data_IF_648647623837
#
_entry.id   IF_648647623837
#
_cell.length_a   1.000
_cell.length_b   1.000
_cell.length_c   1.000
_cell.angle_alpha   90.00
_cell.angle_beta   90.00
_cell.angle_gamma   90.00
#
_symmetry.space_group_name_H-M   'P 1'
#
loop_
_entity.id
_entity.type
_entity.pdbx_description
1 polymer ?
#
# COMPACT_ATOMS: atom_id res chain seq x y z
N UNK A 1 -5.85 -2.52 -17.87
CA UNK A 1 -5.80 -1.40 -16.67
C UNK A 1 -4.84 -1.84 -15.58
N UNK A 2 -3.78 -0.68 -14.97
CA UNK A 2 -2.81 -0.99 -14.02
C UNK A 2 -2.94 0.26 -13.31
N UNK A 3 -2.52 -0.14 -11.76
CA UNK A 3 -2.93 0.09 -10.76
C UNK A 3 -1.41 0.20 -9.98
N UNK A 4 -0.58 1.06 -9.90
CA UNK A 4 0.65 0.67 -9.09
C UNK A 4 0.30 1.34 -7.39
N UNK A 5 0.49 -0.05 -6.52
CA UNK A 5 0.61 0.14 -4.95
C UNK A 5 1.50 0.03 -4.22
N UNK A 6 2.09 1.42 -3.27
CA UNK A 6 2.94 1.45 -2.56
C UNK A 6 2.63 0.48 -1.40
N UNK A 7 3.45 -0.85 -0.81
CA UNK A 7 3.40 -0.97 0.49
C UNK A 7 4.16 -0.80 1.06
N UNK A 8 4.51 -0.17 2.63
CA UNK A 8 5.63 0.15 3.00
C UNK A 8 6.37 -1.35 3.60
N UNK A 9 7.74 -1.20 3.60
CA UNK A 9 8.39 -1.85 4.79
C UNK A 9 7.54 -1.98 6.21
N UNK A 10 7.72 -3.06 7.30
CA UNK A 10 7.96 -2.24 8.50
C UNK A 10 8.59 -1.25 8.89
N UNK A 11 10.01 -0.96 8.40
CA UNK A 11 10.69 -0.11 9.26
C UNK A 11 10.47 1.32 8.11
N UNK A 12 9.65 1.22 7.06
CA UNK A 12 8.88 2.40 6.98
C UNK A 12 8.19 3.36 7.75
N UNK A 13 7.08 2.24 8.65
CA UNK A 13 5.94 3.26 9.08
C UNK A 13 6.86 3.96 10.31
N UNK A 14 5.71 4.96 10.12
CA UNK A 14 6.42 6.53 11.10
C UNK A 14 7.83 7.02 11.00
N UNK A 15 8.20 6.52 9.78
CA UNK A 15 9.69 6.90 9.63
C UNK A 15 10.17 8.05 8.15
N UNK A 16 9.34 9.02 7.73
CA UNK A 16 9.31 9.89 6.75
C UNK A 16 10.38 9.58 6.42
N UNK A 17 11.72 9.92 6.90
CA UNK A 17 13.24 9.87 6.53
C UNK A 17 13.53 8.51 5.19
N UNK A 18 12.66 7.36 5.72
CA UNK A 18 12.61 6.08 5.22
C UNK A 18 11.52 6.27 4.19
N UNK A 19 10.59 7.12 3.58
CA UNK A 19 9.72 7.40 2.72
C UNK A 19 9.94 8.04 1.27
N UNK A 20 11.31 8.34 1.23
CA UNK A 20 11.48 9.04 0.00
C UNK A 20 11.37 7.97 -1.32
N UNK A 21 11.76 6.86 -0.83
CA UNK A 21 10.98 5.33 -2.40
C UNK A 21 9.59 5.64 -2.80
N UNK A 22 8.88 5.62 -1.99
CA UNK A 22 7.47 6.01 -2.21
C UNK A 22 7.45 7.02 -3.09
N UNK A 23 7.56 8.31 -2.74
CA UNK A 23 7.54 9.89 -2.69
C UNK A 23 8.27 9.75 -4.80
N UNK A 24 8.96 9.19 -5.12
CA UNK A 24 9.87 9.09 -6.37
C UNK A 24 8.60 8.51 -6.85
N UNK A 25 8.24 6.90 -6.71
CA UNK A 25 7.23 6.10 -7.51
C UNK A 25 6.12 6.79 -7.78
N UNK A 26 5.79 7.71 -6.25
CA UNK A 26 4.25 8.82 -6.90
C UNK A 26 4.45 9.37 -7.91
N UNK A 27 5.73 10.18 -8.01
CA UNK A 27 6.01 11.14 -8.66
C UNK A 27 5.81 11.03 -10.45
N UNK A 28 7.19 9.55 -10.43
CA UNK A 28 7.01 8.59 -11.81
C UNK A 28 5.45 8.14 -12.13
N UNK A 29 4.76 7.98 -11.27
CA UNK A 29 3.14 7.59 -11.83
C UNK A 29 2.52 8.86 -12.48
N UNK A 30 2.59 10.29 -11.45
CA UNK A 30 1.81 11.38 -11.99
C UNK A 30 2.66 11.72 -13.09
N UNK A 31 3.86 11.48 -13.73
CA UNK A 31 4.38 11.83 -14.58
C UNK A 31 4.15 11.18 -15.89
N UNK A 32 3.48 9.89 -15.14
CA UNK A 32 3.20 8.67 -16.25
C UNK A 32 1.35 8.68 -16.88
N UNK A 33 0.81 9.16 -15.82
CA UNK A 33 -0.83 9.64 -15.81
C UNK A 33 -0.87 7.71 -15.81
N UNK A 34 -0.28 6.85 -14.77
CA UNK A 34 -0.80 5.82 -13.93
C UNK A 34 -1.22 5.93 -12.48
N UNK A 35 -2.37 5.29 -12.29
CA UNK A 35 -2.67 5.60 -10.84
C UNK A 35 -2.12 4.92 -9.82
N UNK A 36 -1.85 5.59 -9.13
CA UNK A 36 -1.09 5.26 -7.75
C UNK A 36 -1.38 5.23 -6.45
N UNK A 37 -1.44 4.51 -5.46
CA UNK A 37 -1.68 4.55 -4.13
C UNK A 37 -0.88 3.82 -2.79
N UNK A 38 -0.75 5.09 -2.19
CA UNK A 38 0.68 4.77 -0.96
C UNK A 38 -0.44 4.00 -0.06
N UNK A 39 -0.42 3.09 0.53
CA UNK A 39 -0.79 2.46 1.84
C UNK A 39 -0.25 2.44 3.14
N UNK A 40 0.91 3.36 2.87
CA UNK A 40 1.40 3.60 4.17
C UNK A 40 1.02 4.59 5.01
N UNK A 41 0.00 5.42 4.78
CA UNK A 41 -0.65 6.47 5.71
C UNK A 41 -2.14 5.18 6.22
N UNK A 42 -2.59 4.22 5.53
CA UNK A 42 -3.34 3.20 5.58
C UNK A 42 -2.83 2.03 7.32
N UNK A 43 -1.49 1.92 6.89
CA UNK A 43 -1.07 1.03 7.50
C UNK A 43 -0.69 1.93 9.14
N UNK A 44 -0.29 2.98 8.58
CA UNK A 44 0.21 3.78 10.19
C UNK A 44 -1.03 4.13 10.99
N UNK A 45 -2.32 4.53 10.26
CA UNK A 45 -3.46 4.44 11.17
C UNK A 45 -4.06 3.41 12.01
N UNK A 46 -3.38 2.21 11.77
CA UNK A 46 -3.74 1.22 12.88
C UNK A 46 -2.84 1.17 14.39
N UNK A 47 -3.38 1.34 15.79
CA UNK A 47 -2.97 0.97 17.04
C UNK A 47 -1.94 0.68 17.11
N UNK A 48 -1.86 -0.83 16.75
CA UNK A 48 -1.01 -1.96 16.96
C UNK A 48 0.08 -2.31 15.74
N UNK A 49 0.92 -1.62 15.21
CA UNK A 49 1.87 -2.05 13.94
C UNK A 49 2.47 -3.09 14.20
N UNK A 50 2.70 -3.64 15.56
CA UNK A 50 3.13 -5.23 15.08
C UNK A 50 2.41 -6.02 14.81
N UNK A 51 1.31 -6.15 15.05
CA UNK A 51 -0.11 -6.65 14.50
C UNK A 51 0.01 -7.09 12.68
N UNK A 52 0.58 -5.81 12.17
CA UNK A 52 0.37 -5.95 10.98
C UNK A 52 1.72 -6.82 10.37
N UNK A 53 2.48 -7.30 10.88
CA UNK A 53 3.64 -7.59 10.22
C UNK A 53 4.12 -9.12 11.05
N UNK A 54 4.60 -9.63 10.88
CA UNK A 54 4.80 -11.46 11.39
C UNK A 54 6.07 -11.46 12.23
N UNK A 55 6.47 -10.76 12.57
CA UNK A 55 7.58 -10.14 13.60
C UNK A 55 7.35 -11.00 15.01
N UNK A 56 8.69 -11.80 15.59
CA UNK A 56 9.64 -11.71 15.19
C UNK A 56 10.74 -12.44 13.59
N UNK A 57 9.57 -13.33 13.73
CA UNK A 57 10.04 -14.41 12.70
C UNK A 57 10.31 -14.12 11.19
N UNK A 58 9.35 -12.86 10.95
CA UNK A 58 9.12 -12.63 9.07
C UNK A 58 8.90 -11.13 9.22
N UNK A 59 9.77 -10.29 8.26
CA UNK A 59 9.07 -8.93 8.30
C UNK A 59 7.85 -8.84 6.98
N UNK A 60 7.15 -9.77 6.71
CA UNK A 60 6.06 -10.16 5.70
C UNK A 60 4.87 -9.51 6.89
N UNK A 61 3.77 -8.70 5.55
CA UNK A 61 2.84 -8.83 6.35
C UNK A 61 2.13 -9.75 7.45
N UNK A 62 1.35 -10.17 8.32
CA UNK A 62 0.68 -10.83 8.65
C UNK A 62 -1.02 -10.71 8.21
N UNK A 63 -1.70 -11.75 8.40
CA UNK A 63 -3.32 -12.21 7.81
C UNK A 63 -3.73 -10.37 8.42
N UNK A 64 -3.65 -9.96 9.25
CA UNK A 64 -3.95 -8.52 9.74
C UNK A 64 -3.72 -7.24 8.66
N UNK A 65 -2.48 -7.07 8.35
CA UNK A 65 -1.86 -6.43 7.13
C UNK A 65 -2.61 -6.52 5.65
N UNK A 66 -1.87 -7.75 5.33
CA UNK A 66 -2.91 -8.11 4.28
C UNK A 66 -4.68 -7.95 3.92
N UNK A 67 -5.12 -8.42 5.36
CA UNK A 67 -6.36 -7.78 4.97
C UNK A 67 -6.48 -6.35 5.04
N UNK A 68 -6.00 -5.70 5.64
CA UNK A 68 -6.08 -3.67 5.37
C UNK A 68 -5.51 -3.36 3.65
N UNK A 69 -4.85 -3.77 3.23
CA UNK A 69 -4.39 -4.12 2.05
C UNK A 69 -5.34 -4.38 1.57
N UNK A 70 -5.59 -5.67 1.22
CA UNK A 70 -6.80 -6.23 0.58
C UNK A 70 -7.95 -5.10 0.10
N UNK A 71 -8.09 -4.81 1.54
CA UNK A 71 -9.51 -4.48 1.50
C UNK A 71 -9.29 -2.40 1.12
N UNK A 72 -8.55 -2.21 0.81
CA UNK A 72 -7.91 -0.77 0.41
C UNK A 72 -7.85 -0.88 -1.05
N UNK A 73 -7.06 -2.08 -1.69
CA UNK A 73 -7.20 -2.00 -2.93
C UNK A 73 -8.44 -2.31 -3.75
N UNK A 74 -8.93 -3.23 -2.85
CA UNK A 74 -10.94 -3.45 -3.39
C UNK A 74 -11.01 -2.36 -3.39
N UNK A 75 -11.48 -1.23 -2.59
CA UNK A 75 -11.93 0.18 -2.46
C UNK A 75 -11.31 0.96 -3.58
N UNK A 76 -10.16 0.78 -3.91
CA UNK A 76 -9.69 1.89 -4.78
C UNK A 76 -10.02 1.02 -6.53
N UNK A 77 -10.16 0.11 -6.71
CA UNK A 77 -10.20 -0.61 -7.62
C UNK A 77 -11.50 -0.26 -8.13
N UNK A 78 -12.34 -0.60 -6.98
CA UNK A 78 -13.87 0.12 -7.77
C UNK A 78 -14.22 1.10 -7.92
N UNK A 79 -13.39 2.05 -6.90
CA UNK A 79 -13.70 3.96 -7.08
C UNK A 79 -13.22 4.13 -8.33
N UNK A 80 -12.42 3.55 -9.15
CA UNK A 80 -11.65 4.01 -10.31
C UNK A 80 -11.70 3.25 -11.37
N UNK A 81 -12.90 2.81 -11.62
CA UNK A 81 -13.62 1.40 -12.40
C UNK A 81 -13.01 0.29 -13.17
N UNK A 82 -11.68 -0.25 -12.20
CA UNK A 82 -10.08 -0.84 -12.85
C UNK A 82 -10.73 -2.43 -12.55
N UNK A 83 -12.23 -2.64 -12.86
CA UNK A 83 -12.18 -4.05 -12.47
C UNK A 83 -11.98 -3.95 -14.31
N UNK A 84 -12.09 -5.46 -14.80
CA UNK A 84 -12.10 -5.79 -15.53
C UNK A 84 -13.49 -6.70 -15.77
N UNK A 85 -13.92 -5.61 -17.03
CA UNK A 85 -15.70 -6.89 -17.85
C UNK A 85 -15.16 -7.35 -18.59
N UNK A 86 -15.60 -8.48 -18.36
CA UNK A 86 -15.38 -9.99 -19.14
C UNK A 86 -15.88 -9.40 -20.72
N UNK A 87 -15.12 -10.23 -21.23
CA UNK A 87 -15.57 -9.28 -23.15
C UNK A 87 -17.34 -10.33 -23.82
#
# INVERSE_FOLDING_TARGET
KVLVAWIPDSVQLNEPDLQVVNHTVERMCKETDVPFIDLTPVLESEKDHSALYLFPFDAHNSPKGLRLIAKTLADQIEKRDLLLREK
#
